data_IF_257669199329
#
_entry.id   IF_257669199329
#
_cell.length_a   1.000
_cell.length_b   1.000
_cell.length_c   1.000
_cell.angle_alpha   90.00
_cell.angle_beta   90.00
_cell.angle_gamma   90.00
#
_symmetry.space_group_name_H-M   'P 1'
#
loop_
_entity.id
_entity.type
_entity.pdbx_description
1 polymer ?
#
# COMPACT_ATOMS: atom_id res chain seq x y z
N UNK A 1 -39.64 -53.00 -19.08
CA UNK A 1 -39.71 -53.65 -20.63
C UNK A 1 -38.46 -53.37 -21.16
N UNK A 2 -37.88 -54.56 -21.68
CA UNK A 2 -36.64 -54.90 -22.51
C UNK A 2 -35.22 -54.18 -22.36
N UNK A 3 -34.00 -54.40 -21.32
CA UNK A 3 -33.22 -55.93 -21.55
C UNK A 3 -32.67 -56.18 -22.81
N UNK A 4 -31.25 -55.90 -23.19
CA UNK A 4 -30.62 -56.64 -24.01
C UNK A 4 -28.83 -56.95 -23.61
N UNK A 5 -28.44 -57.55 -23.11
CA UNK A 5 -26.95 -58.00 -23.18
C UNK A 5 -26.43 -58.15 -24.72
N UNK A 6 -25.06 -58.16 -24.70
CA UNK A 6 -24.21 -59.05 -25.37
C UNK A 6 -22.73 -58.64 -25.34
N UNK A 7 -21.84 -59.06 -25.26
CA UNK A 7 -20.71 -60.02 -25.37
C UNK A 7 -19.53 -59.63 -25.85
N UNK A 8 -18.49 -59.85 -24.72
CA UNK A 8 -17.07 -59.97 -25.15
C UNK A 8 -16.61 -60.83 -26.65
N UNK A 9 -14.99 -60.37 -26.66
CA UNK A 9 -14.18 -61.73 -27.18
C UNK A 9 -13.01 -60.70 -26.80
N UNK A 10 -12.36 -62.09 -26.36
CA UNK A 10 -10.84 -62.22 -25.86
C UNK A 10 -10.39 -62.76 -27.32
N UNK A 11 -9.29 -62.25 -27.57
CA UNK A 11 -8.10 -63.48 -28.28
C UNK A 11 -6.77 -62.79 -27.63
N UNK A 12 -5.70 -64.10 -27.88
CA UNK A 12 -4.59 -64.37 -26.71
C UNK A 12 -3.09 -64.18 -27.59
N UNK A 13 -2.20 -63.92 -27.11
CA UNK A 13 -0.63 -64.12 -27.26
C UNK A 13 -0.23 -65.21 -28.47
N UNK A 14 1.10 -65.11 -29.05
CA UNK A 14 2.14 -66.15 -28.56
C UNK A 14 2.87 -65.75 -28.37
N UNK A 15 4.06 -66.39 -27.75
CA UNK A 15 5.40 -66.33 -26.53
C UNK A 15 6.44 -67.00 -28.15
N UNK A 16 7.59 -66.70 -27.75
CA UNK A 16 8.89 -67.32 -27.65
C UNK A 16 9.43 -66.31 -29.16
N UNK A 17 11.01 -66.05 -28.64
CA UNK A 17 11.78 -67.07 -28.42
C UNK A 17 13.48 -65.86 -28.34
N UNK A 18 14.12 -66.35 -27.23
CA UNK A 18 15.74 -66.05 -27.09
C UNK A 18 16.20 -67.06 -28.08
N UNK A 19 17.93 -66.67 -28.30
CA UNK A 19 18.88 -67.14 -27.73
C UNK A 19 20.18 -66.29 -27.64
N UNK A 20 20.84 -66.48 -26.37
CA UNK A 20 22.42 -66.25 -25.21
C UNK A 20 23.02 -65.87 -26.63
N UNK A 21 23.93 -65.09 -26.00
CA UNK A 21 25.80 -65.26 -26.49
C UNK A 21 26.28 -63.88 -25.56
N UNK A 22 26.92 -64.37 -24.62
CA UNK A 22 28.48 -63.63 -24.26
C UNK A 22 29.57 -64.27 -24.53
N UNK A 23 30.75 -63.41 -24.26
CA UNK A 23 31.09 -62.10 -23.57
C UNK A 23 32.35 -61.50 -24.65
N UNK A 24 32.31 -60.24 -23.70
CA UNK A 24 34.20 -59.66 -23.65
C UNK A 24 34.02 -58.70 -23.12
N UNK A 25 35.26 -58.48 -22.01
CA UNK A 25 35.57 -57.64 -21.34
C UNK A 25 36.02 -56.13 -22.33
N UNK A 26 36.05 -55.22 -21.80
CA UNK A 26 37.07 -53.91 -21.87
C UNK A 26 36.61 -53.33 -20.89
N UNK A 27 37.33 -53.07 -19.85
CA UNK A 27 37.82 -51.94 -18.53
C UNK A 27 38.07 -50.85 -19.52
N UNK A 28 37.13 -49.52 -18.91
CA UNK A 28 37.01 -48.06 -19.54
C UNK A 28 36.58 -47.72 -18.05
N UNK A 29 37.51 -47.01 -17.17
CA UNK A 29 37.25 -46.14 -16.09
C UNK A 29 36.93 -44.80 -16.57
N UNK A 30 35.73 -44.22 -15.87
CA UNK A 30 35.41 -43.55 -16.15
C UNK A 30 34.71 -42.52 -15.12
N UNK A 31 34.72 -42.51 -14.01
CA UNK A 31 33.80 -42.19 -12.46
C UNK A 31 33.56 -40.79 -12.72
N UNK A 32 33.15 -39.88 -13.80
CA UNK A 32 32.39 -39.40 -13.17
C UNK A 32 31.07 -38.76 -12.02
N UNK A 33 31.47 -38.80 -11.07
CA UNK A 33 30.49 -38.37 -10.35
C UNK A 33 29.57 -37.12 -10.73
N UNK A 34 28.81 -37.29 -11.32
CA UNK A 34 27.59 -35.99 -11.51
C UNK A 34 26.96 -35.44 -10.00
N UNK A 35 27.96 -35.15 -9.49
CA UNK A 35 27.14 -34.64 -8.40
C UNK A 35 26.03 -33.24 -9.23
N UNK A 36 24.70 -34.16 -8.75
CA UNK A 36 23.62 -33.04 -9.57
C UNK A 36 23.45 -31.92 -8.63
N UNK A 37 24.37 -30.51 -8.96
CA UNK A 37 23.91 -29.62 -7.97
C UNK A 37 22.26 -29.55 -8.19
N UNK A 38 21.77 -29.58 -6.93
CA UNK A 38 20.62 -29.31 -7.12
C UNK A 38 20.50 -27.61 -7.09
N UNK A 39 19.61 -27.15 -8.43
CA UNK A 39 19.33 -25.75 -8.12
C UNK A 39 19.43 -24.66 -7.09
N UNK A 40 20.61 -23.79 -6.45
CA UNK A 40 20.36 -23.01 -5.52
C UNK A 40 18.71 -22.74 -5.79
N UNK A 41 18.15 -22.80 -4.98
CA UNK A 41 16.59 -22.13 -4.76
C UNK A 41 16.60 -20.99 -4.59
N UNK A 42 16.26 -20.41 -6.22
CA UNK A 42 16.63 -19.22 -6.54
C UNK A 42 15.66 -18.14 -5.10
N UNK A 43 16.16 -17.00 -4.59
CA UNK A 43 15.71 -16.36 -3.52
C UNK A 43 15.23 -15.20 -4.24
N UNK A 44 14.11 -14.81 -3.91
CA UNK A 44 13.77 -13.36 -4.33
C UNK A 44 14.03 -12.46 -3.32
N UNK A 45 14.94 -11.45 -3.82
CA UNK A 45 15.18 -10.25 -3.29
C UNK A 45 13.84 -9.26 -3.27
N UNK A 46 13.74 -8.96 -1.94
CA UNK A 46 12.63 -7.88 -1.65
C UNK A 46 13.74 -6.37 -1.10
N UNK A 47 13.53 -5.59 -1.48
CA UNK A 47 13.94 -4.09 -1.72
C UNK A 47 13.21 -2.91 -0.61
N UNK A 48 13.31 -2.80 0.51
CA UNK A 48 12.85 -2.17 0.91
C UNK A 48 13.61 -0.52 1.97
N UNK A 49 12.72 0.33 2.46
CA UNK A 49 13.72 1.22 3.37
C UNK A 49 14.24 0.53 4.68
N UNK A 50 15.36 1.59 5.16
CA UNK A 50 15.85 1.49 6.48
C UNK A 50 14.65 1.09 7.68
N UNK A 51 13.61 2.36 7.86
CA UNK A 51 13.08 2.58 8.53
C UNK A 51 12.49 1.44 9.27
N UNK A 52 11.56 1.36 10.41
CA UNK A 52 10.77 0.46 11.55
C UNK A 52 9.63 -0.33 10.96
N UNK A 53 8.91 0.89 10.40
CA UNK A 53 7.69 0.32 9.65
C UNK A 53 8.05 -0.33 8.18
N UNK A 54 8.71 0.36 7.73
CA UNK A 54 9.02 -0.34 6.25
C UNK A 54 9.61 -1.62 6.43
N UNK A 55 10.43 -1.48 7.16
CA UNK A 55 10.89 -3.48 8.35
C UNK A 55 10.20 -4.06 8.44
N UNK A 56 8.96 -3.79 9.15
CA UNK A 56 8.39 -4.36 9.85
C UNK A 56 7.15 -4.64 8.56
N UNK A 57 6.46 -4.31 7.48
CA UNK A 57 5.95 -4.30 6.57
C UNK A 57 6.62 -5.47 5.92
N UNK A 58 7.77 -5.23 5.22
CA UNK A 58 8.46 -6.33 4.72
C UNK A 58 8.86 -7.81 5.11
N UNK A 59 9.47 -7.47 6.58
CA UNK A 59 9.24 -8.86 7.12
C UNK A 59 8.10 -9.09 7.42
N UNK A 60 6.75 -9.21 7.47
CA UNK A 60 5.52 -9.58 7.52
C UNK A 60 5.22 -9.84 5.67
N UNK A 61 5.75 -9.68 4.86
CA UNK A 61 5.66 -10.03 3.66
C UNK A 61 6.43 -11.36 3.63
N UNK A 62 7.55 -10.86 3.53
CA UNK A 62 9.13 -12.27 3.60
C UNK A 62 8.16 -14.04 4.74
N UNK A 63 7.27 -13.25 5.58
CA UNK A 63 7.18 -14.35 6.76
C UNK A 63 5.85 -14.89 5.83
N UNK A 64 4.77 -14.50 5.39
CA UNK A 64 3.83 -14.71 4.54
C UNK A 64 4.09 -15.15 3.23
N UNK A 65 5.31 -14.88 2.35
CA UNK A 65 5.88 -15.65 1.21
C UNK A 65 6.50 -17.31 1.53
N UNK A 66 7.43 -17.25 2.67
CA UNK A 66 7.89 -18.43 3.47
C UNK A 66 7.00 -19.13 3.57
N UNK A 67 5.76 -19.28 4.03
CA UNK A 67 4.54 -19.75 4.61
C UNK A 67 4.61 -20.15 3.21
N UNK A 68 4.36 -19.61 1.90
CA UNK A 68 3.94 -19.95 1.04
C UNK A 68 4.82 -20.76 0.17
N UNK A 69 6.14 -21.20 0.60
CA UNK A 69 7.25 -21.65 -0.40
C UNK A 69 8.54 -21.46 -0.84
N UNK A 70 7.84 -19.50 -0.69
CA UNK A 70 8.83 -18.88 -1.97
C UNK A 70 9.73 -18.15 -0.38
N UNK A 71 10.99 -18.54 -0.87
CA UNK A 71 12.70 -17.90 0.04
C UNK A 71 12.65 -16.49 -0.47
N UNK A 72 12.41 -15.50 0.61
CA UNK A 72 12.96 -14.47 0.54
C UNK A 72 14.45 -14.34 1.16
N UNK A 73 15.46 -12.63 0.40
CA UNK A 73 16.20 -12.26 1.09
C UNK A 73 15.75 -10.74 1.36
N UNK A 74 16.23 -9.86 2.45
CA UNK A 74 15.82 -8.01 2.86
C UNK A 74 17.07 -7.64 2.05
N UNK A 75 16.83 -6.73 1.12
CA UNK A 75 17.85 -5.53 0.99
C UNK A 75 17.43 -4.10 0.98
N UNK A 76 17.97 -3.57 2.06
CA UNK A 76 17.94 -2.06 2.58
C UNK A 76 18.49 -1.40 1.50
N UNK A 77 17.63 -0.28 0.86
CA UNK A 77 17.53 0.93 -0.15
C UNK A 77 18.03 1.63 0.85
N UNK A 78 18.72 2.33 1.09
CA UNK A 78 19.09 4.03 1.13
C UNK A 78 18.04 4.83 0.20
N UNK A 79 17.41 6.14 0.28
CA UNK A 79 16.79 6.38 -0.01
C UNK A 79 17.20 8.37 0.49
N UNK A 80 17.45 9.07 -0.62
CA UNK A 80 17.64 10.68 -0.63
C UNK A 80 16.28 11.10 0.55
N UNK A 81 15.02 10.52 0.01
CA UNK A 81 14.01 10.76 0.96
C UNK A 81 14.56 10.66 2.57
N UNK A 82 15.27 9.51 2.98
CA UNK A 82 15.75 9.63 4.47
C UNK A 82 16.58 10.57 5.00
N UNK A 83 17.06 10.85 4.06
CA UNK A 83 18.26 11.87 4.60
C UNK A 83 17.53 13.71 4.76
N UNK A 84 16.91 13.42 4.14
CA UNK A 84 15.50 15.19 3.98
C UNK A 84 14.90 15.25 5.28
N UNK A 85 15.26 15.28 6.81
CA UNK A 85 14.68 15.88 7.42
C UNK A 85 14.28 17.26 8.02
N UNK A 86 14.39 18.06 7.19
CA UNK A 86 14.56 19.89 7.37
C UNK A 86 13.50 20.46 6.50
N UNK A 87 13.16 20.05 5.59
CA UNK A 87 12.32 20.78 4.57
C UNK A 87 10.68 19.76 4.15
N UNK A 88 9.40 20.80 3.97
CA UNK A 88 8.52 20.06 3.66
C UNK A 88 8.27 18.93 2.33
N UNK A 89 7.82 17.69 2.72
CA UNK A 89 7.89 16.95 1.40
C UNK A 89 6.87 17.94 0.22
N UNK A 90 6.38 18.70 0.23
CA UNK A 90 5.47 19.29 -1.03
C UNK A 90 6.30 19.87 -1.20
N UNK A 91 7.73 20.22 -0.91
CA UNK A 91 9.14 21.33 -1.18
C UNK A 91 10.16 20.51 -1.60
N UNK A 92 9.83 19.02 -1.62
CA UNK A 92 11.28 18.38 -2.08
C UNK A 92 10.59 17.72 -3.92
N UNK A 93 11.55 18.56 -4.96
CA UNK A 93 11.10 17.89 -6.14
C UNK A 93 10.50 16.50 -6.47
N UNK A 94 9.30 16.30 -6.67
CA UNK A 94 9.19 15.14 -7.14
C UNK A 94 8.18 14.16 -5.80
N UNK A 95 6.97 13.92 -6.34
CA UNK A 95 5.61 13.14 -5.69
C UNK A 95 6.44 11.25 -5.65
N UNK A 96 6.34 10.66 -5.06
CA UNK A 96 6.91 9.53 -4.70
C UNK A 96 8.78 9.38 -4.74
N UNK A 97 9.37 10.09 -3.82
CA UNK A 97 10.85 10.45 -3.62
C UNK A 97 11.30 8.91 -3.21
N UNK A 98 10.59 8.04 -2.29
CA UNK A 98 10.80 7.43 -1.21
C UNK A 98 11.01 6.00 -2.20
N UNK A 99 9.80 5.84 -3.71
CA UNK A 99 9.08 4.85 -4.39
C UNK A 99 10.04 4.84 -5.50
N UNK A 100 10.08 6.01 -5.70
CA UNK A 100 11.14 6.14 -7.42
C UNK A 100 12.55 5.60 -7.19
N UNK A 101 13.85 5.97 -5.84
CA UNK A 101 14.95 5.18 -5.90
C UNK A 101 14.90 3.51 -5.52
N UNK A 102 13.76 3.03 -5.33
CA UNK A 102 13.40 1.43 -5.12
C UNK A 102 12.93 0.76 -6.28
N UNK A 103 12.02 1.79 -6.70
CA UNK A 103 11.93 1.46 -8.64
C UNK A 103 12.96 1.61 -9.37
N UNK A 104 14.24 2.31 -8.99
CA UNK A 104 15.17 2.30 -10.30
C UNK A 104 15.86 0.88 -10.24
N UNK A 105 16.08 0.83 -8.62
CA UNK A 105 16.69 -0.42 -7.85
C UNK A 105 16.44 -1.63 -8.26
N UNK A 106 14.80 -1.52 -9.21
CA UNK A 106 14.27 -2.96 -9.36
C UNK A 106 14.17 -2.66 -10.94
N UNK A 107 14.33 -1.87 -11.93
CA UNK A 107 14.84 -1.26 -12.89
C UNK A 107 15.97 -2.02 -13.30
N UNK A 108 16.63 -1.74 -12.86
CA UNK A 108 17.87 -2.20 -12.87
C UNK A 108 18.12 -3.82 -12.78
N UNK A 109 17.39 -4.40 -11.61
CA UNK A 109 17.72 -5.59 -11.56
C UNK A 109 18.39 -6.46 -10.63
N UNK A 110 18.46 -5.56 -9.78
CA UNK A 110 19.19 -5.71 -8.05
C UNK A 110 18.13 -6.22 -7.03
N UNK A 111 16.93 -5.93 -7.40
CA UNK A 111 15.77 -6.70 -6.40
C UNK A 111 14.82 -6.96 -7.34
N UNK A 112 13.99 -7.73 -6.89
CA UNK A 112 12.79 -8.63 -7.61
C UNK A 112 11.45 -8.28 -6.79
N UNK A 113 11.17 -7.48 -5.69
CA UNK A 113 10.35 -7.17 -4.88
C UNK A 113 10.54 -6.11 -3.93
N UNK A 114 9.47 -5.20 -4.29
CA UNK A 114 9.11 -3.78 -3.45
C UNK A 114 7.73 -4.10 -2.60
N UNK A 115 8.14 -3.79 -1.18
CA UNK A 115 6.90 -3.44 -0.15
C UNK A 115 7.26 -1.80 0.20
N UNK A 116 5.66 -2.04 -0.05
CA UNK A 116 5.62 -0.09 0.37
C UNK A 116 3.88 -0.20 1.07
N UNK A 117 3.88 0.87 1.88
CA UNK A 117 2.34 1.54 2.32
C UNK A 117 1.85 2.06 0.57
N UNK A 118 0.79 1.42 0.51
CA UNK A 118 0.10 2.07 -1.31
C UNK A 118 -0.30 3.66 -1.00
N UNK A 119 -0.61 3.60 0.06
CA UNK A 119 -0.62 5.79 0.04
C UNK A 119 0.42 6.33 0.09
N UNK A 120 1.97 6.06 -0.43
CA UNK A 120 2.65 6.20 -0.76
C UNK A 120 3.30 6.00 -2.44
N UNK A 121 2.48 5.64 -3.04
CA UNK A 121 2.76 4.43 -4.09
C UNK A 121 2.24 5.69 -5.32
N UNK A 122 3.21 6.34 -6.42
CA UNK A 122 2.34 7.13 -6.94
C UNK A 122 1.47 6.53 -7.59
N UNK A 123 0.06 7.41 -8.37
CA UNK A 123 -0.71 6.77 -9.65
C UNK A 123 -0.14 6.43 -10.55
N UNK A 124 0.84 7.06 -11.36
CA UNK A 124 2.04 6.66 -12.74
C UNK A 124 2.95 6.21 -12.21
N UNK A 125 3.53 5.51 -12.74
CA UNK A 125 5.06 4.64 -12.96
C UNK A 125 5.18 4.29 -14.17
N UNK A 126 6.84 3.49 -13.98
CA UNK A 126 7.07 3.01 -15.15
C UNK A 126 6.50 1.99 -15.42
N UNK A 127 6.11 1.81 -16.85
CA UNK A 127 4.79 0.95 -17.84
C UNK A 127 5.57 -0.92 -17.13
N UNK A 128 6.87 -0.79 -17.34
CA UNK A 128 7.49 -2.27 -16.45
C UNK A 128 7.24 -2.73 -15.31
N UNK A 129 6.94 -1.90 -14.53
CA UNK A 129 6.55 -2.07 -12.95
C UNK A 129 4.62 -2.55 -12.85
N UNK A 130 4.48 -3.22 -12.13
CA UNK A 130 2.82 -3.56 -11.66
C UNK A 130 3.12 -4.14 -10.37
N UNK A 131 1.59 -3.11 -9.37
CA UNK A 131 1.36 -3.79 -8.38
C UNK A 131 1.04 -5.09 -8.25
N UNK A 132 1.62 -6.07 -7.66
CA UNK A 132 1.72 -7.32 -8.36
C UNK A 132 0.76 -8.35 -7.12
N UNK A 133 0.52 -7.92 -6.23
CA UNK A 133 -0.46 -7.63 -4.84
C UNK A 133 -0.79 -6.34 -3.87
N UNK A 134 -2.25 -6.95 -3.44
CA UNK A 134 -2.43 -5.72 -2.50
C UNK A 134 -2.82 -6.69 -1.25
N UNK A 135 -2.32 -6.07 -0.36
CA UNK A 135 -2.37 -7.05 0.85
C UNK A 135 -4.06 -6.84 1.57
N UNK A 136 -4.30 -7.97 2.08
CA UNK A 136 -5.68 -7.33 3.37
C UNK A 136 -5.18 -6.06 3.98
N UNK A 137 -6.57 -5.40 4.12
CA UNK A 137 -6.03 -4.03 4.59
C UNK A 137 -5.75 -3.85 5.51
N UNK A 138 -5.43 -3.64 6.65
CA UNK A 138 -4.84 -3.38 8.23
C UNK A 138 -6.27 -1.83 8.22
N UNK A 139 -6.17 -1.39 9.57
CA UNK A 139 -7.16 -0.44 10.13
C UNK A 139 -6.61 1.36 9.23
N UNK A 140 -7.84 1.72 8.05
CA UNK A 140 -7.56 2.50 7.27
C UNK A 140 -7.30 3.69 7.99
N UNK A 141 -8.31 4.01 9.28
CA UNK A 141 -8.37 5.42 10.46
C UNK A 141 -7.33 5.99 10.93
N UNK A 142 -7.07 7.34 10.81
CA UNK A 142 -6.74 8.13 11.83
C UNK A 142 -6.37 7.91 12.97
N UNK A 143 -5.42 8.10 13.78
CA UNK A 143 -5.44 8.09 15.49
C UNK A 143 -4.98 8.63 15.87
N UNK A 144 -5.56 9.34 16.94
CA UNK A 144 -5.10 10.91 17.91
C UNK A 144 -4.39 10.11 19.02
N UNK A 145 -3.01 10.54 19.40
CA UNK A 145 -2.78 10.25 20.36
C UNK A 145 -2.21 11.65 21.00
N UNK A 146 -2.98 11.83 22.67
CA UNK A 146 -2.67 12.55 23.25
C UNK A 146 -2.07 12.56 24.19
N UNK A 147 -1.32 13.63 25.68
CA UNK A 147 -0.36 13.19 26.30
C UNK A 147 -1.18 12.10 27.92
N UNK A 148 -2.22 13.05 27.88
CA UNK A 148 -2.75 12.29 29.05
C UNK A 148 -4.46 11.48 28.75
N UNK A 149 -4.59 11.08 27.46
CA UNK A 149 -5.36 9.92 26.75
C UNK A 149 -6.84 10.84 26.52
N UNK A 150 -6.49 12.22 26.36
CA UNK A 150 -7.89 13.29 26.24
C UNK A 150 -8.24 13.06 24.50
N UNK A 151 -9.52 12.48 24.78
CA UNK A 151 -10.12 12.74 23.35
C UNK A 151 -10.43 14.27 22.68
N UNK A 152 -10.12 14.40 21.77
CA UNK A 152 -10.30 15.30 20.45
C UNK A 152 -11.38 16.25 20.98
N UNK A 153 -12.83 15.98 21.37
CA UNK A 153 -13.92 16.78 21.48
C UNK A 153 -13.69 17.83 23.32
N UNK A 154 -13.24 16.83 23.65
CA UNK A 154 -12.41 17.09 25.28
C UNK A 154 -11.57 17.83 25.46
N UNK A 155 -10.04 18.09 24.28
CA UNK A 155 -9.10 18.81 24.48
C UNK A 155 -9.58 20.06 24.75
N UNK A 156 -8.33 20.89 25.36
CA UNK A 156 -8.35 22.34 25.48
C UNK A 156 -8.82 23.63 24.47
N UNK A 157 -9.23 24.43 24.33
CA UNK A 157 -9.45 25.34 23.69
C UNK A 157 -8.22 25.96 23.49
N UNK A 158 -7.72 25.92 22.26
CA UNK A 158 -5.88 26.22 21.54
C UNK A 158 -5.23 25.55 21.84
N UNK A 159 -5.51 23.69 22.31
CA UNK A 159 -4.53 23.34 22.41
C UNK A 159 -3.63 22.55 20.85
N UNK A 160 -2.58 22.63 21.06
CA UNK A 160 -1.64 22.13 20.01
C UNK A 160 -1.67 20.40 19.19
N UNK A 161 -2.15 20.57 17.94
CA UNK A 161 -1.98 19.17 17.50
C UNK A 161 -1.06 18.97 16.43
N UNK A 162 -0.17 18.26 16.45
CA UNK A 162 1.05 17.90 15.21
C UNK A 162 0.39 16.97 14.33
N UNK A 163 0.85 17.82 13.07
CA UNK A 163 0.37 17.22 11.99
C UNK A 163 0.95 17.79 10.68
N UNK A 164 1.65 17.15 9.74
CA UNK A 164 1.54 17.81 8.20
C UNK A 164 1.10 17.29 7.05
N UNK A 165 0.04 16.88 7.56
CA UNK A 165 -1.22 16.37 6.42
C UNK A 165 -2.16 17.64 6.29
N UNK A 166 -1.78 17.78 4.98
CA UNK A 166 -3.07 18.57 4.85
C UNK A 166 -4.49 18.49 4.87
N UNK A 167 -4.86 17.05 4.46
CA UNK A 167 -6.63 16.97 5.01
C UNK A 167 -6.71 16.78 6.43
N UNK A 168 -5.50 16.13 7.12
CA UNK A 168 -5.60 15.86 8.72
C UNK A 168 -6.06 17.17 9.26
N UNK A 169 -5.45 18.13 8.74
CA UNK A 169 -5.29 19.58 9.32
C UNK A 169 -6.71 20.22 8.86
N UNK A 170 -7.05 19.95 7.97
CA UNK A 170 -8.42 20.68 7.13
C UNK A 170 -9.69 20.02 7.96
N UNK A 171 -9.48 19.08 7.94
CA UNK A 171 -10.56 18.06 9.02
C UNK A 171 -10.51 18.72 10.46
N UNK A 172 -9.34 18.31 11.19
CA UNK A 172 -9.39 19.06 12.35
C UNK A 172 -10.04 20.17 12.85
N UNK A 173 -9.56 21.37 11.93
CA UNK A 173 -10.30 22.80 11.94
C UNK A 173 -11.72 23.08 11.40
N UNK A 174 -12.07 21.91 10.47
CA UNK A 174 -13.27 21.67 10.37
C UNK A 174 -14.25 21.37 11.94
N UNK A 175 -13.48 20.18 12.63
CA UNK A 175 -14.47 19.77 13.68
C UNK A 175 -14.21 20.78 15.06
N UNK A 176 -12.88 21.37 15.13
CA UNK A 176 -12.71 21.90 16.02
C UNK A 176 -11.94 23.24 15.48
N UNK A 177 -12.20 24.20 15.41
CA UNK A 177 -11.65 25.15 14.63
C UNK A 177 -10.79 26.08 15.73
N UNK A 178 -10.79 26.08 16.67
CA UNK A 178 -9.76 26.71 17.97
C UNK A 178 -8.71 26.30 18.42
N UNK A 179 -8.40 24.66 17.74
CA UNK A 179 -6.96 24.00 17.63
C UNK A 179 -5.54 24.72 16.84
N UNK A 180 -4.91 24.55 17.59
CA UNK A 180 -3.47 25.25 16.73
C UNK A 180 -3.28 23.96 15.87
N UNK A 181 -2.64 23.81 15.00
CA UNK A 181 -2.01 23.00 14.35
C UNK A 181 -0.59 23.56 13.68
N UNK A 182 0.37 22.81 14.36
CA UNK A 182 1.43 22.82 14.07
C UNK A 182 2.20 21.55 12.79
N UNK A 183 3.37 21.72 12.44
CA UNK A 183 3.95 21.24 11.42
C UNK A 183 4.56 19.96 12.37
N UNK A 184 4.34 18.87 12.28
CA UNK A 184 5.37 17.09 12.76
C UNK A 184 6.19 16.19 11.88
N UNK A 185 7.20 16.24 11.53
CA UNK A 185 7.45 15.58 10.71
C UNK A 185 8.75 14.16 11.82
N UNK A 186 9.23 13.19 11.08
CA UNK A 186 9.81 12.14 11.59
C UNK A 186 9.29 11.25 11.34
N UNK A 187 9.60 9.86 11.58
CA UNK A 187 9.06 8.47 11.79
C UNK A 187 8.40 8.51 13.15
N UNK A 188 7.75 7.26 13.30
CA UNK A 188 6.64 7.37 14.26
C UNK A 188 7.31 7.59 15.49
N UNK A 189 8.29 6.76 15.56
CA UNK A 189 9.36 6.80 16.92
C UNK A 189 9.62 8.43 17.49
N UNK A 190 10.24 9.40 16.03
CA UNK A 190 10.40 10.52 16.70
C UNK A 190 9.14 11.60 16.71
N UNK A 191 7.51 11.20 16.42
CA UNK A 191 6.89 11.81 16.75
C UNK A 191 6.33 11.57 17.82
N UNK A 192 6.31 10.25 18.34
CA UNK A 192 5.64 9.45 19.84
C UNK A 192 6.74 10.41 20.40
N UNK A 193 8.11 10.89 20.36
CA UNK A 193 9.27 11.00 21.43
C UNK A 193 8.64 13.11 21.87
N UNK A 194 8.37 13.26 20.59
CA UNK A 194 8.31 15.03 20.60
C UNK A 194 6.68 15.30 21.42
N UNK A 195 5.55 13.97 20.97
CA UNK A 195 4.51 14.47 22.25
C UNK A 195 4.94 14.15 23.86
N UNK A 196 5.60 13.29 23.66
CA UNK A 196 5.93 12.78 25.24
C UNK A 196 6.80 14.16 25.42
N UNK A 197 7.33 14.79 25.27
CA UNK A 197 8.66 15.76 25.48
C UNK A 197 7.61 17.31 25.45
N UNK A 198 6.32 17.11 25.30
CA UNK A 198 4.97 18.29 25.54
C UNK A 198 5.34 19.32 24.39
N UNK A 199 5.85 18.79 23.18
CA UNK A 199 5.70 19.85 21.60
C UNK A 199 4.76 20.27 21.16
N UNK A 200 3.89 18.63 21.36
CA UNK A 200 2.39 19.11 21.21
C UNK A 200 1.18 18.62 22.31
N UNK A 201 0.17 19.09 22.16
CA UNK A 201 -0.53 18.54 23.36
C UNK A 201 -1.47 16.67 22.39
N UNK A 202 -1.58 16.59 21.48
CA UNK A 202 -1.51 16.00 20.32
C UNK A 202 -1.03 15.67 19.12
N UNK A 203 -1.14 14.15 18.83
CA UNK A 203 -0.47 14.24 17.56
C UNK A 203 -1.41 12.94 16.53
N UNK A 204 -1.42 13.27 15.13
CA UNK A 204 -2.23 11.99 14.44
C UNK A 204 -1.40 11.50 13.40
N UNK A 205 -1.65 10.27 14.16
CA UNK A 205 -0.95 8.77 12.89
C UNK A 205 -1.66 8.09 12.24
N UNK A 206 -1.86 7.17 11.36
CA UNK A 206 -2.25 6.22 10.83
C UNK A 206 -2.37 4.54 11.70
N UNK A 207 -3.90 4.56 12.13
CA UNK A 207 -3.48 3.47 12.69
C UNK A 207 -3.11 2.13 12.75
N UNK A 208 -3.31 1.67 11.07
CA UNK A 208 -2.05 0.64 11.07
C UNK A 208 -0.73 1.00 10.74
N UNK A 209 0.00 1.98 10.90
CA UNK A 209 1.15 2.21 11.65
C UNK A 209 1.65 1.75 12.97
N UNK A 210 0.62 2.11 14.01
CA UNK A 210 0.77 1.07 15.48
C UNK A 210 0.35 -0.27 15.38
N UNK A 211 -0.43 -0.52 14.66
CA UNK A 211 -0.80 -1.95 14.61
C UNK A 211 0.38 -2.69 14.17
N UNK A 212 1.04 -2.53 13.00
CA UNK A 212 2.32 -3.18 12.40
C UNK A 212 3.70 -2.83 13.50
N UNK A 213 3.96 -2.23 14.14
CA UNK A 213 5.08 -1.87 15.07
C UNK A 213 4.09 -2.60 16.27
N UNK A 214 3.28 -3.35 16.11
CA UNK A 214 2.67 -3.85 18.17
C UNK A 214 2.95 -3.48 19.02
N UNK A 215 2.56 -1.79 18.56
CA UNK A 215 2.48 -1.15 19.83
C UNK A 215 0.98 -0.86 20.38
N UNK A 216 0.68 -1.16 21.51
CA UNK A 216 -0.62 -0.48 22.59
C UNK A 216 -0.12 0.56 23.21
N UNK A 217 -0.77 1.26 22.48
CA UNK A 217 -0.56 2.75 22.81
C UNK A 217 -1.97 3.31 22.54
N UNK A 218 -2.68 3.72 23.82
CA UNK A 218 -3.64 4.45 24.35
C UNK A 218 -4.13 5.89 23.50
N UNK A 219 -5.02 6.06 22.38
CA UNK A 219 -5.52 7.04 22.17
C UNK A 219 -7.10 6.62 21.56
N UNK A 220 -7.54 7.17 20.41
CA UNK A 220 -8.78 7.71 19.24
C UNK A 220 -8.50 7.54 18.44
N UNK A 221 -8.94 6.32 18.07
CA UNK A 221 -9.52 6.54 16.47
C UNK A 221 -10.58 7.02 16.39
N UNK A 222 -10.32 8.05 15.70
CA UNK A 222 -11.26 9.10 14.38
C UNK A 222 -12.72 8.61 13.61
N UNK A 223 -13.38 9.00 13.73
CA UNK A 223 -15.01 8.78 13.30
C UNK A 223 -14.58 8.97 11.86
N UNK A 224 -14.50 8.07 10.70
CA UNK A 224 -14.83 8.27 9.59
C UNK A 224 -15.77 9.11 8.64
N UNK A 225 -16.71 9.16 9.65
CA UNK A 225 -17.82 10.41 8.87
C UNK A 225 -17.34 11.72 9.38
N UNK A 226 -16.48 12.04 10.21
CA UNK A 226 -15.99 13.10 10.22
C UNK A 226 -14.65 13.24 9.45
N UNK A 227 -13.78 12.47 9.69
CA UNK A 227 -12.21 12.27 9.42
C UNK A 227 -12.50 11.17 8.14
N UNK A 228 -12.86 11.44 6.95
CA UNK A 228 -12.73 11.30 5.94
C UNK A 228 -11.33 10.43 5.30
N UNK A 229 -10.45 8.91 5.79
CA UNK A 229 -9.38 8.48 5.34
C UNK A 229 -8.32 9.03 4.11
N UNK A 230 -6.97 8.97 4.33
CA UNK A 230 -6.50 9.22 3.07
C UNK A 230 -6.82 8.03 2.11
N UNK A 231 -7.30 8.51 0.87
CA UNK A 231 -6.87 7.05 -0.06
C UNK A 231 -5.53 6.26 0.78
N UNK A 232 -5.93 4.65 0.18
CA UNK A 232 -5.12 3.63 0.68
C UNK A 232 -4.65 3.44 1.69
N UNK A 233 -4.50 3.92 2.90
CA UNK A 233 -4.11 4.27 3.91
C UNK A 233 -4.62 2.94 4.45
N UNK A 234 -3.70 2.26 5.41
CA UNK A 234 -3.71 1.09 5.95
C UNK A 234 -3.53 -0.38 5.05
N UNK A 235 -3.01 0.30 3.98
CA UNK A 235 -2.54 -0.82 2.72
C UNK A 235 -0.97 -1.52 2.82
N UNK A 236 -0.86 -2.49 2.57
CA UNK A 236 0.22 -2.66 1.76
C UNK A 236 0.07 -3.43 0.43
N UNK A 237 1.11 -3.08 -0.43
CA UNK A 237 1.09 -3.29 -1.65
C UNK A 237 2.74 -4.16 -1.70
N UNK A 238 3.10 -5.08 -2.95
CA UNK A 238 3.99 -5.40 -3.46
C UNK A 238 4.30 -5.23 -4.91
N UNK A 239 5.51 -4.81 -5.43
CA UNK A 239 5.72 -4.36 -6.62
C UNK A 239 6.03 -4.90 -7.10
N UNK A 240 6.51 -5.33 -8.52
CA UNK A 240 7.43 -6.45 -8.75
C UNK A 240 7.70 -6.13 -10.81
N UNK A 241 8.46 -6.21 -10.88
CA UNK A 241 8.22 -6.26 -12.68
C UNK A 241 7.26 -7.28 -13.31
N UNK A 242 6.35 -6.35 -14.46
CA UNK A 242 5.46 -7.53 -15.23
C UNK A 242 6.43 -8.65 -15.42
N UNK A 243 5.51 -9.66 -15.27
CA UNK A 243 5.45 -10.82 -16.49
C UNK A 243 6.83 -11.58 -15.63
N UNK A 244 7.32 -11.05 -14.29
CA UNK A 244 8.48 -11.78 -13.72
C UNK A 244 7.98 -13.10 -13.25
N UNK A 245 9.48 -13.99 -12.64
CA UNK A 245 8.66 -15.30 -11.83
C UNK A 245 8.33 -14.25 -10.57
N UNK A 246 8.88 -13.06 -10.02
CA UNK A 246 8.13 -12.77 -8.77
C UNK A 246 6.92 -11.87 -8.74
N UNK A 247 6.60 -11.61 -10.03
CA UNK A 247 5.10 -11.61 -9.89
C UNK A 247 3.81 -12.83 -9.82
N UNK A 248 4.49 -13.51 -10.59
CA UNK A 248 3.59 -14.99 -10.17
C UNK A 248 3.60 -15.90 -8.69
N UNK A 249 5.20 -15.47 -8.13
CA UNK A 249 5.15 -15.86 -6.74
C UNK A 249 4.17 -14.95 -5.80
N UNK A 250 4.19 -13.52 -5.90
CA UNK A 250 3.77 -13.15 -4.86
C UNK A 250 2.36 -12.88 -4.66
N UNK A 251 1.42 -13.71 -6.06
CA UNK A 251 -0.38 -13.06 -5.76
C UNK A 251 -0.84 -13.71 -5.04
N UNK A 252 -0.12 -14.89 -4.51
CA UNK A 252 -0.63 -15.37 -3.25
C UNK A 252 -1.01 -14.43 -2.29
N UNK A 253 -0.33 -13.31 -1.98
CA UNK A 253 -0.72 -12.71 -1.44
C UNK A 253 -1.92 -11.22 -1.17
N UNK A 254 -2.56 -11.66 -2.26
CA UNK A 254 -3.18 -10.32 -3.27
C UNK A 254 -4.78 -11.14 -2.44
N UNK A 255 -5.43 -9.98 -1.82
CA UNK A 255 -6.48 -9.43 -1.56
C UNK A 255 -7.82 -8.60 -2.31
N UNK A 256 -8.08 -9.32 -3.12
CA UNK A 256 -9.19 -9.00 -4.02
C UNK A 256 -10.24 -7.91 -3.23
N UNK A 257 -10.94 -7.70 -2.59
CA UNK A 257 -11.84 -6.69 -1.83
C UNK A 257 -10.85 -5.30 -1.83
N UNK A 258 -9.74 -6.00 -0.86
CA UNK A 258 -8.92 -4.74 -0.61
C UNK A 258 -8.34 -3.83 -1.86
N UNK A 259 -8.09 -4.68 -2.65
CA UNK A 259 -7.73 -4.44 -4.57
C UNK A 259 -8.78 -3.66 -5.22
N UNK A 260 -10.08 -4.05 -5.25
CA UNK A 260 -11.05 -3.32 -5.51
C UNK A 260 -10.88 -1.91 -4.41
N UNK A 261 -11.13 -1.77 -3.49
CA UNK A 261 -11.58 -0.93 -2.49
C UNK A 261 -10.55 0.57 -2.81
N UNK A 262 -9.76 0.03 -2.63
CA UNK A 262 -8.28 0.76 -3.27
C UNK A 262 -7.85 1.16 -4.13
N UNK A 263 -8.51 0.18 -5.51
CA UNK A 263 -8.86 0.86 -6.74
C UNK A 263 -9.87 2.33 -7.31
N UNK A 264 -11.04 1.80 -6.59
CA UNK A 264 -12.13 3.27 -6.53
C UNK A 264 -11.38 3.93 -5.96
N UNK A 265 -10.62 4.21 -4.81
CA UNK A 265 -10.28 5.65 -4.15
C UNK A 265 -8.93 6.24 -5.09
N UNK A 266 -8.07 5.15 -5.74
CA UNK A 266 -7.00 5.78 -6.60
C UNK A 266 -7.94 6.47 -7.96
N UNK A 267 -8.60 5.85 -8.70
CA UNK A 267 -9.39 6.36 -9.48
C UNK A 267 -10.38 7.66 -9.22
N UNK A 268 -10.78 7.91 -7.70
CA UNK A 268 -10.85 9.14 -7.51
C UNK A 268 -10.28 10.01 -7.03
N UNK A 269 -8.98 10.05 -6.68
CA UNK A 269 -7.89 10.73 -6.73
C UNK A 269 -7.15 10.90 -7.47
N UNK A 270 -7.33 10.13 -8.39
CA UNK A 270 -6.99 10.02 -10.04
C UNK A 270 -7.67 11.69 -11.16
N UNK A 271 -9.15 11.14 -10.75
CA UNK A 271 -9.11 12.62 -11.56
C UNK A 271 -9.60 13.78 -10.90
N UNK A 272 -9.61 13.93 -9.48
CA UNK A 272 -9.68 15.00 -8.76
C UNK A 272 -8.11 15.88 -9.12
N UNK A 273 -7.18 14.87 -8.96
CA UNK A 273 -5.40 15.52 -9.09
C UNK A 273 -4.95 16.23 -8.05
N UNK A 274 -4.18 16.98 -8.11
CA UNK A 274 -3.83 17.84 -6.91
C UNK A 274 -2.65 17.07 -6.22
N UNK A 275 -2.87 15.83 -5.68
CA UNK A 275 -1.48 15.30 -5.09
C UNK A 275 -1.62 15.23 -3.81
N UNK A 276 -0.43 15.50 -2.90
CA UNK A 276 -0.31 15.44 -1.68
C UNK A 276 -0.64 17.15 -0.94
N UNK A 277 -0.86 17.88 -2.11
CA UNK A 277 -1.15 19.70 -1.81
C UNK A 277 -2.41 19.56 -1.52
N UNK A 278 -3.41 19.07 -1.53
CA UNK A 278 -4.49 19.46 -1.66
C UNK A 278 -4.94 18.48 -0.40
N UNK A 279 -5.92 18.92 0.44
CA UNK A 279 -6.99 18.09 1.55
C UNK A 279 -7.92 17.43 0.61
N UNK A 280 -7.62 16.09 0.15
CA UNK A 280 -8.50 15.09 -0.07
C UNK A 280 -8.80 13.93 0.56
N UNK A 281 -9.88 13.25 1.24
CA UNK A 281 -10.45 11.93 1.95
C UNK A 281 -10.42 11.11 0.73
N UNK A 282 -10.51 9.95 0.53
CA UNK A 282 -11.31 8.94 -0.38
C UNK A 282 -10.95 7.80 0.53
N UNK A 283 -12.32 7.13 0.79
CA UNK A 283 -12.36 5.67 1.27
C UNK A 283 -13.52 4.97 0.83
N UNK A 284 -13.07 3.49 0.31
CA UNK A 284 -14.16 2.83 0.14
C UNK A 284 -13.90 1.20 0.94
N UNK A 285 -14.97 0.97 1.38
CA UNK A 285 -15.36 -0.09 2.05
C UNK A 285 -16.00 -1.07 1.47
N UNK A 286 -15.86 -2.47 1.61
CA UNK A 286 -17.30 -3.57 1.09
C UNK A 286 -18.02 -3.47 2.60
N UNK A 287 -19.49 -3.55 2.51
CA UNK A 287 -20.29 -4.21 3.59
C UNK A 287 -21.25 -4.76 2.36
N UNK A 288 -21.23 -6.26 2.58
CA UNK A 288 -22.46 -7.18 2.21
C UNK A 288 -22.11 -6.89 0.35
N UNK A 289 -22.96 -7.12 -0.54
CA UNK A 289 -23.36 -6.90 -1.76
C UNK A 289 -23.22 -5.96 -2.44
N UNK A 290 -22.56 -4.54 -1.55
CA UNK A 290 -22.28 -3.32 -2.29
C UNK A 290 -20.91 -2.76 -1.49
N UNK A 291 -20.05 -1.91 -2.38
CA UNK A 291 -18.85 -0.82 -1.44
C UNK A 291 -19.69 0.55 -0.92
N UNK A 292 -19.14 1.05 0.18
CA UNK A 292 -19.38 2.45 0.68
C UNK A 292 -18.28 3.07 0.12
N UNK A 293 -18.85 3.93 -0.46
CA UNK A 293 -17.90 5.21 -0.70
C UNK A 293 -17.65 6.41 -0.11
N UNK A 294 -16.79 7.06 0.51
CA UNK A 294 -16.75 8.01 1.49
C UNK A 294 -15.59 8.87 0.66
N UNK A 295 -16.18 9.91 0.02
CA UNK A 295 -14.50 10.45 -0.55
C UNK A 295 -15.28 12.41 0.22
N UNK A 296 -13.46 13.40 -0.13
CA UNK A 296 -14.30 14.50 0.57
C UNK A 296 -12.70 15.44 -0.25
N UNK A 297 -13.61 16.67 -0.66
CA UNK A 297 -12.46 17.72 -0.42
C UNK A 297 -12.34 19.01 0.36
N UNK A 298 -11.59 19.23 1.13
CA UNK A 298 -11.88 20.48 1.87
C UNK A 298 -11.14 21.63 1.24
N UNK A 299 -11.23 23.08 1.96
CA UNK A 299 -9.99 24.42 2.01
C UNK A 299 -8.79 23.61 2.58
N UNK A 300 -8.16 24.36 2.67
CA UNK A 300 -7.33 24.47 3.61
C UNK A 300 -7.01 24.82 4.78
N UNK A 301 -7.72 25.48 5.12
CA UNK A 301 -8.58 26.20 6.42
C UNK A 301 -9.50 25.40 7.23
N UNK A 302 -10.53 24.18 6.48
CA UNK A 302 -10.99 23.52 6.54
C UNK A 302 -12.64 24.03 6.88
N UNK A 303 -13.01 25.41 6.87
CA UNK A 303 -13.99 26.23 6.43
C UNK A 303 -15.13 25.42 5.38
N UNK A 304 -14.45 25.12 4.46
CA UNK A 304 -15.98 24.88 3.06
C UNK A 304 -15.34 23.21 2.62
N UNK A 305 -16.28 22.35 2.44
CA UNK A 305 -15.92 21.38 1.63
C UNK A 305 -17.32 20.84 1.13
N UNK A 306 -16.58 19.44 0.24
CA UNK A 306 -17.64 19.18 -0.17
C UNK A 306 -17.58 17.86 -0.47
N UNK A 307 -18.38 16.89 -0.22
CA UNK A 307 -18.37 15.46 0.41
C UNK A 307 -19.35 14.70 -0.51
N UNK A 308 -19.23 13.26 -1.20
CA UNK A 308 -19.87 12.29 -1.33
C UNK A 308 -19.99 11.14 -0.71
N UNK A 309 -21.30 10.40 -0.31
CA UNK A 309 -20.69 9.44 0.82
C UNK A 309 -22.43 8.55 0.26
N UNK A 310 -21.89 7.12 -0.34
CA UNK A 310 -22.82 6.42 -0.90
C UNK A 310 -22.67 5.00 -1.18
N UNK A 311 -23.49 4.40 -1.84
CA UNK A 311 -22.78 2.97 -1.68
C UNK A 311 -23.13 2.74 -3.22
N UNK A 312 -21.90 1.78 -4.03
CA UNK A 312 -22.39 1.49 -5.65
C UNK A 312 -22.25 -0.04 -5.69
N UNK A 313 -22.33 -0.41 -6.82
CA UNK A 313 -22.22 -1.66 -7.13
C UNK A 313 -20.89 -1.90 -7.53
N UNK A 314 -20.58 -3.33 -6.62
CA UNK A 314 -19.01 -4.38 -6.92
C UNK A 314 -18.72 -4.39 -8.72
N UNK A 315 -19.89 -4.55 -9.07
CA UNK A 315 -19.56 -5.12 -10.64
C UNK A 315 -19.02 -3.68 -11.98
N UNK A 316 -19.88 -2.93 -11.60
CA UNK A 316 -19.46 -1.25 -12.03
C UNK A 316 -18.37 -0.63 -11.05
N UNK A 317 -17.71 -1.15 -10.35
CA UNK A 317 -16.95 -0.27 -9.17
C UNK A 317 -16.01 0.51 -10.13
N UNK A 318 -15.72 0.26 -11.06
CA UNK A 318 -14.59 1.76 -11.72
C UNK A 318 -15.43 2.45 -12.33
N UNK A 319 -16.86 2.51 -12.73
CA UNK A 319 -17.43 3.44 -13.76
C UNK A 319 -18.44 4.34 -12.71
N UNK A 320 -18.45 3.93 -11.29
CA UNK A 320 -18.62 4.34 -10.42
C UNK A 320 -18.29 5.18 -9.67
N UNK A 321 -16.83 4.75 -9.32
CA UNK A 321 -15.68 5.40 -8.69
C UNK A 321 -14.92 6.86 -9.83
N UNK A 322 -15.04 7.06 -11.30
CA UNK A 322 -15.08 7.81 -12.55
C UNK A 322 -16.51 8.85 -12.20
N UNK A 323 -17.48 8.35 -12.20
CA UNK A 323 -18.64 9.45 -12.10
C UNK A 323 -18.44 10.07 -10.37
N UNK A 324 -18.10 9.25 -9.24
CA UNK A 324 -17.71 9.82 -8.26
C UNK A 324 -17.26 11.08 -8.20
N UNK A 325 -16.02 10.57 -8.69
CA UNK A 325 -14.80 11.78 -8.97
C UNK A 325 -14.88 12.99 -9.67
N UNK A 326 -15.74 12.84 -11.23
CA UNK A 326 -16.32 13.54 -12.00
C UNK A 326 -17.36 14.83 -11.07
N UNK A 327 -17.78 14.31 -10.12
CA UNK A 327 -19.13 14.66 -9.28
C UNK A 327 -18.40 15.72 -8.97
N UNK A 328 -18.04 15.17 -7.32
CA UNK A 328 -17.14 16.01 -6.42
C UNK A 328 -16.16 16.73 -6.97
N UNK A 329 -15.48 16.67 -8.32
CA UNK A 329 -14.85 18.28 -8.74
C UNK A 329 -15.84 18.88 -9.40
N UNK A 330 -17.55 18.66 -9.89
CA UNK A 330 -18.19 19.61 -10.41
C UNK A 330 -18.61 20.22 -9.79
N UNK A 331 -18.93 19.71 -8.19
CA UNK A 331 -19.62 20.22 -6.74
C UNK A 331 -18.89 21.23 -6.23
N UNK A 332 -17.69 21.38 -6.80
CA UNK A 332 -16.82 22.90 -6.49
C UNK A 332 -15.64 21.79 -5.72
N UNK A 333 -15.64 20.68 -5.95
CA UNK A 333 -14.10 20.49 -5.01
C UNK A 333 -13.00 20.59 -5.39
N UNK A 334 -13.31 20.96 -7.50
CA UNK A 334 -11.85 21.84 -8.22
C UNK A 334 -11.72 22.74 -7.90
N UNK A 335 -12.45 23.86 -7.69
CA UNK A 335 -12.13 24.96 -6.90
C UNK A 335 -11.43 24.97 -5.79
N UNK A 336 -11.36 24.07 -4.46
CA UNK A 336 -10.91 24.23 -3.79
C UNK A 336 -9.46 23.31 -3.85
N UNK A 337 -9.26 22.44 -5.13
CA UNK A 337 -8.37 21.95 -5.52
C UNK A 337 -7.35 23.33 -5.54
N UNK A 338 -7.85 24.16 -7.01
CA UNK A 338 -6.90 24.94 -7.55
C UNK A 338 -6.68 25.84 -6.82
N UNK A 339 -7.57 26.40 -5.50
CA UNK A 339 -6.92 26.96 -4.63
C UNK A 339 -5.78 26.91 -3.62
N UNK A 340 -5.99 25.65 -3.16
CA UNK A 340 -5.09 24.83 -2.59
C UNK A 340 -3.58 24.45 -3.27
N UNK A 341 -3.73 24.39 -4.85
CA UNK A 341 -2.64 23.97 -5.87
C UNK A 341 -1.71 25.57 -5.69
N UNK A 342 -2.50 26.70 -5.91
CA UNK A 342 -2.22 28.13 -5.94
C UNK A 342 -1.33 28.47 -4.82
N UNK A 343 -2.32 27.93 -3.24
CA UNK A 343 -1.65 28.76 -2.71
C UNK A 343 -0.03 28.26 -2.24
N UNK A 344 0.26 27.15 -2.41
CA UNK A 344 1.52 26.21 -2.15
C UNK A 344 2.49 26.39 -2.71
N UNK A 345 2.43 26.81 -4.30
CA UNK A 345 2.64 27.02 -5.81
C UNK A 345 3.33 28.88 -5.42
N UNK A 346 2.67 29.27 -5.35
CA UNK A 346 2.84 30.57 -5.14
C UNK A 346 3.83 31.21 -3.72
N UNK A 347 3.95 29.77 -2.91
CA UNK A 347 5.20 30.54 -1.56
C UNK A 347 6.30 29.62 -1.88
N UNK A 348 6.19 28.76 -3.47
CA UNK A 348 7.64 28.61 -3.65
C UNK A 348 8.21 29.58 -4.74
N UNK A 349 7.33 30.36 -5.09
CA UNK A 349 8.33 31.44 -5.85
C UNK A 349 8.72 32.80 -5.02
N UNK A 350 8.57 32.52 -3.66
CA UNK A 350 8.99 33.62 -2.60
C UNK A 350 10.37 33.45 -2.00
N UNK A 351 10.97 32.32 -2.06
CA UNK A 351 11.89 31.61 -1.42
C UNK A 351 12.68 30.93 -2.45
N UNK A 352 12.65 31.35 -3.79
CA UNK A 352 13.89 31.16 -4.84
C UNK A 352 14.88 31.98 -5.01
#
# INVERSE_FOLDING_TARGET
MKTEKVQSNSKALPQESSPDSSPSDSKSTYGQSHTWMRPQEARLLIGTRGSKLALAQTNLVSDLLARNGVKTEIKIIKTSGDTFTDRPLHEVKGFGVFVREIDDTMLAGEIDIAVHSMKDVPTERPGELTIAAVMKRDSPYDFLLTRDGIKLKDLPEGAVIGTTSLRRRAQLLRYRPDLMIKDLRGNIDTRLRKLKEGQYDGILLAEAGLERMKWDIQGERLDPDNFVPSANQGTVVIVTKKDSQAERAVRVLDDENTRIETRIERIVIGILGGGCLVPIGAFAKRQGDRIHVRTEVLSVDGKRHVKIDEFINPDEYELEAARIGSELKQKGGGELIDEAVRMFTAKRGRHG
#
